data_IF_833270899251
#
_entry.id   IF_833270899251
#
_cell.length_a   1.000
_cell.length_b   1.000
_cell.length_c   1.000
_cell.angle_alpha   90.00
_cell.angle_beta   90.00
_cell.angle_gamma   90.00
#
_symmetry.space_group_name_H-M   'P 1'
#
loop_
_entity.id
_entity.type
_entity.pdbx_description
1 polymer ?
#
# COMPACT_ATOMS: atom_id res chain seq x y z
N UNK A 1 -14.09 -29.82 9.15
CA UNK A 1 -14.58 -28.49 8.55
C UNK A 1 -13.77 -27.64 7.90
N UNK A 2 -12.74 -27.21 8.61
CA UNK A 2 -11.04 -26.83 8.00
C UNK A 2 -10.81 -26.58 6.19
N UNK A 3 -11.39 -28.14 5.91
CA UNK A 3 -11.23 -28.33 4.17
C UNK A 3 -12.02 -27.74 3.42
N UNK A 4 -13.31 -27.45 4.12
CA UNK A 4 -14.55 -27.03 3.34
C UNK A 4 -14.39 -26.03 2.97
N UNK A 5 -14.34 -25.16 4.26
CA UNK A 5 -13.77 -23.80 4.51
C UNK A 5 -13.05 -23.44 3.52
N UNK A 6 -11.33 -23.95 3.45
CA UNK A 6 -10.38 -23.30 2.44
C UNK A 6 -10.77 -23.75 0.83
N UNK A 7 -12.06 -24.75 0.57
CA UNK A 7 -12.40 -25.22 -0.94
C UNK A 7 -13.45 -24.17 -0.99
N UNK A 8 -14.29 -23.54 0.00
CA UNK A 8 -15.16 -22.20 -0.27
C UNK A 8 -14.54 -21.48 -0.26
N UNK A 9 -13.56 -20.74 0.05
CA UNK A 9 -12.72 -19.60 0.00
C UNK A 9 -11.97 -19.60 -1.68
N UNK A 10 -11.22 -20.71 -1.67
CA UNK A 10 -10.80 -20.71 -3.01
C UNK A 10 -11.77 -20.52 -4.17
N UNK A 11 -12.86 -21.35 -4.28
CA UNK A 11 -13.87 -20.93 -5.46
C UNK A 11 -14.08 -19.71 -5.22
N UNK A 12 -14.53 -19.13 -4.24
CA UNK A 12 -14.98 -17.43 -4.10
C UNK A 12 -13.89 -16.71 -4.64
N UNK A 13 -12.38 -16.43 -4.48
CA UNK A 13 -11.88 -16.21 -4.93
C UNK A 13 -11.01 -16.24 -6.45
N UNK A 14 -11.48 -17.54 -6.86
CA UNK A 14 -11.11 -18.08 -8.29
C UNK A 14 -12.26 -17.49 -9.09
N UNK A 15 -13.53 -17.64 -8.00
CA UNK A 15 -15.15 -16.58 -8.96
C UNK A 15 -14.70 -15.46 -9.19
N UNK A 16 -14.40 -14.49 -8.06
CA UNK A 16 -14.01 -13.46 -8.61
C UNK A 16 -12.80 -13.06 -9.76
N UNK A 17 -11.66 -13.49 -9.97
CA UNK A 17 -10.75 -13.74 -10.86
C UNK A 17 -11.48 -14.12 -11.90
N UNK A 18 -12.67 -15.14 -12.70
CA UNK A 18 -12.94 -15.42 -13.64
C UNK A 18 -14.22 -14.86 -13.99
N UNK A 19 -15.05 -14.14 -13.11
CA UNK A 19 -15.80 -13.05 -13.53
C UNK A 19 -15.11 -11.64 -13.59
N UNK A 20 -14.24 -11.47 -13.40
CA UNK A 20 -13.28 -10.12 -13.74
C UNK A 20 -12.67 -10.44 -15.43
N UNK A 21 -12.15 -11.38 -15.59
CA UNK A 21 -11.59 -12.49 -17.08
C UNK A 21 -12.86 -12.34 -17.87
N UNK A 22 -13.81 -12.40 -17.69
CA UNK A 22 -15.26 -12.69 -18.53
C UNK A 22 -15.97 -11.64 -18.81
N UNK A 23 -15.68 -10.28 -17.77
CA UNK A 23 -16.56 -9.50 -18.20
C UNK A 23 -15.64 -8.23 -19.37
N UNK A 24 -14.75 -8.36 -19.46
CA UNK A 24 -13.64 -7.94 -20.21
C UNK A 24 -13.07 -8.55 -21.09
N UNK A 25 -14.02 -8.64 -22.81
CA UNK A 25 -13.04 -9.48 -23.82
C UNK A 25 -12.10 -8.48 -24.50
N UNK A 26 -10.99 -8.11 -23.81
CA UNK A 26 -9.74 -7.33 -23.84
C UNK A 26 -8.50 -8.11 -24.65
N UNK A 27 -8.05 -7.69 -25.67
CA UNK A 27 -6.84 -8.31 -26.14
C UNK A 27 -6.00 -7.77 -25.46
N UNK A 28 -5.47 -8.22 -24.17
CA UNK A 28 -4.20 -8.11 -23.93
C UNK A 28 -2.70 -8.03 -24.34
N UNK A 29 -1.76 -7.59 -24.18
CA UNK A 29 -0.52 -7.63 -24.93
C UNK A 29 0.18 -9.04 -24.45
N UNK A 30 0.96 -9.27 -25.16
CA UNK A 30 1.36 -10.90 -25.22
C UNK A 30 1.82 -11.00 -24.03
N UNK A 31 2.03 -12.00 -23.20
CA UNK A 31 2.74 -12.84 -22.29
C UNK A 31 2.37 -11.64 -20.78
N UNK A 32 1.33 -11.32 -20.98
CA UNK A 32 0.50 -10.23 -19.88
C UNK A 32 -0.56 -11.19 -19.71
N UNK A 33 -1.19 -10.63 -18.60
CA UNK A 33 -2.57 -11.02 -18.06
C UNK A 33 -2.86 -10.11 -17.40
N UNK A 34 -4.60 -10.07 -16.87
CA UNK A 34 -4.76 -9.20 -15.75
C UNK A 34 -4.10 -8.99 -14.27
N UNK A 35 -3.96 -8.05 -13.73
CA UNK A 35 -3.89 -7.99 -12.40
C UNK A 35 -4.63 -8.54 -11.42
N UNK A 36 -4.50 -9.42 -10.41
CA UNK A 36 -5.41 -10.29 -9.60
C UNK A 36 -5.51 -9.20 -8.65
N UNK A 37 -4.40 -8.63 -7.92
CA UNK A 37 -4.45 -7.64 -6.81
C UNK A 37 -5.14 -6.28 -7.19
N UNK A 38 -5.10 -6.06 -8.49
CA UNK A 38 -6.12 -4.64 -8.96
C UNK A 38 -7.40 -5.10 -8.41
N UNK A 39 -7.66 -6.30 -9.34
CA UNK A 39 -9.18 -6.89 -8.55
C UNK A 39 -9.77 -6.77 -7.74
N UNK A 40 -8.44 -7.00 -6.69
CA UNK A 40 -8.77 -7.30 -5.00
C UNK A 40 -9.00 -5.82 -4.36
N UNK A 41 -8.29 -5.12 -4.99
CA UNK A 41 -7.93 -3.45 -4.48
C UNK A 41 -9.36 -2.81 -5.62
N UNK A 42 -9.71 -3.23 -6.46
CA UNK A 42 -10.99 -2.27 -7.08
C UNK A 42 -12.41 -2.79 -5.89
N UNK A 43 -12.65 -4.23 -5.38
CA UNK A 43 -13.45 -4.85 -4.37
C UNK A 43 -12.78 -3.99 -2.96
N UNK A 44 -13.52 -2.84 -2.34
CA UNK A 44 -13.34 -1.66 -1.47
C UNK A 44 -12.52 -2.07 -0.40
N UNK A 45 -12.46 -3.45 0.12
CA UNK A 45 -12.12 -4.44 1.18
C UNK A 45 -10.63 -4.73 1.37
N UNK A 46 -10.11 -4.16 0.22
CA UNK A 46 -8.76 -4.79 0.10
C UNK A 46 -7.82 -3.71 -0.18
N UNK A 47 -8.25 -2.32 -0.02
CA UNK A 47 -7.60 -0.96 0.48
C UNK A 47 -6.88 -0.66 1.83
N UNK A 48 -6.38 0.16 1.83
CA UNK A 48 -5.62 0.94 3.00
C UNK A 48 -6.46 0.98 4.56
N UNK A 49 -7.33 1.75 3.72
CA UNK A 49 -8.41 2.59 4.58
C UNK A 49 -9.50 1.60 5.75
N UNK A 50 -9.85 0.60 4.32
CA UNK A 50 -10.79 -0.41 4.63
C UNK A 50 -10.34 -1.00 6.13
N UNK A 51 -9.00 -1.71 5.88
CA UNK A 51 -8.10 -2.54 6.86
C UNK A 51 -7.53 -1.47 8.31
N UNK A 52 -7.36 -0.44 8.23
CA UNK A 52 -7.63 0.66 9.15
C UNK A 52 -8.90 0.82 9.98
N UNK A 53 -9.75 1.02 9.38
CA UNK A 53 -11.47 0.83 9.89
C UNK A 53 -11.64 0.10 11.22
N UNK A 54 -12.17 0.13 12.39
CA UNK A 54 -12.78 -0.61 13.38
C UNK A 54 -13.76 -1.70 13.17
N UNK A 55 -13.52 -2.90 13.13
CA UNK A 55 -14.48 -3.57 12.85
C UNK A 55 -15.46 -3.77 14.27
N UNK A 56 -16.96 -3.99 13.58
CA UNK A 56 -17.85 -4.20 15.00
C UNK A 56 -17.79 -5.45 15.54
N UNK A 57 -17.63 -5.74 16.29
CA UNK A 57 -17.73 -7.52 17.03
C UNK A 57 -19.94 -8.18 16.65
N UNK A 58 -19.33 -9.40 16.89
CA UNK A 58 -20.72 -9.94 16.51
C UNK A 58 -22.09 -10.10 16.60
N UNK A 59 -21.79 -8.97 18.46
CA UNK A 59 -22.88 -8.73 19.21
C UNK A 59 -23.07 -7.60 19.27
N UNK A 60 -22.41 -6.48 18.43
CA UNK A 60 -22.60 -5.01 18.48
C UNK A 60 -22.10 -4.51 19.69
N UNK A 61 -21.31 -4.43 20.37
CA UNK A 61 -21.14 -4.06 22.17
C UNK A 61 -20.02 -3.60 21.95
N UNK A 62 -19.18 -3.68 20.85
CA UNK A 62 -17.70 -3.28 20.67
C UNK A 62 -16.89 -3.68 19.33
N UNK A 63 -15.88 -3.06 19.68
CA UNK A 63 -14.67 -3.54 18.53
C UNK A 63 -14.06 -5.01 18.30
N UNK A 64 -13.57 -5.70 17.13
CA UNK A 64 -12.76 -6.63 17.28
C UNK A 64 -11.49 -6.11 17.30
N UNK A 65 -10.99 -4.94 16.57
CA UNK A 65 -9.73 -4.49 16.36
C UNK A 65 -9.58 -3.45 16.84
N UNK A 66 -10.25 -3.13 17.67
CA UNK A 66 -10.11 -1.63 18.49
C UNK A 66 -10.61 -1.86 19.76
N UNK A 67 -9.46 -1.57 20.81
CA UNK A 67 -9.72 -1.94 22.65
C UNK A 67 -8.72 -0.51 23.21
N UNK A 68 -8.84 -0.06 24.05
CA UNK A 68 -8.41 0.80 24.84
C UNK A 68 -7.23 -0.26 26.23
N UNK A 69 -6.22 0.24 26.24
CA UNK A 69 -5.30 -0.15 27.80
C UNK A 69 -6.26 0.08 29.02
N UNK A 70 -6.18 -0.43 30.13
CA UNK A 70 -7.51 0.40 31.01
C UNK A 70 -6.55 0.84 31.98
N UNK A 71 -4.88 0.63 31.70
CA UNK A 71 -4.49 1.71 32.78
C UNK A 71 -3.70 2.77 32.23
N UNK A 72 -2.83 2.39 31.05
CA UNK A 72 -2.49 3.39 30.21
C UNK A 72 -3.32 4.69 29.66
N UNK A 73 -4.84 3.93 29.58
CA UNK A 73 -5.53 4.85 28.42
C UNK A 73 -5.45 5.08 27.22
N UNK A 74 -4.62 4.10 26.70
CA UNK A 74 -4.48 4.78 25.26
C UNK A 74 -5.19 3.14 24.37
N UNK A 75 -4.68 3.46 23.04
CA UNK A 75 -4.73 2.08 22.34
C UNK A 75 -4.00 1.32 22.76
N UNK A 76 -4.72 -0.32 22.33
CA UNK A 76 -3.66 -1.02 23.20
C UNK A 76 -3.08 -1.97 21.97
N UNK A 77 -2.01 -2.19 22.69
CA UNK A 77 -0.56 -2.87 21.77
C UNK A 77 -1.16 -4.14 21.17
N UNK A 78 -0.88 -4.47 19.93
CA UNK A 78 -1.52 -5.18 19.26
C UNK A 78 0.02 -6.03 18.65
N UNK A 79 0.70 -6.56 19.68
CA UNK A 79 2.15 -7.16 19.06
C UNK A 79 1.61 -8.55 17.98
N UNK A 80 2.35 -9.28 17.37
CA UNK A 80 1.84 -10.10 16.57
C UNK A 80 3.11 -11.04 15.87
N UNK A 81 2.86 -11.95 15.31
CA UNK A 81 3.98 -13.10 15.62
C UNK A 81 4.93 -12.68 14.60
N UNK A 82 4.51 -12.32 13.65
CA UNK A 82 5.65 -12.00 12.55
C UNK A 82 5.56 -10.43 11.95
N UNK A 83 6.47 -9.41 12.00
CA UNK A 83 6.40 -8.44 11.68
C UNK A 83 8.08 -8.33 10.61
N UNK A 84 7.74 -8.24 9.35
CA UNK A 84 9.47 -7.86 8.99
C UNK A 84 9.17 -6.40 7.85
N UNK A 85 10.02 -5.64 7.90
CA UNK A 85 10.76 -4.73 6.86
C UNK A 85 11.57 -5.11 5.71
N UNK A 86 11.15 -4.22 4.50
CA UNK A 86 11.49 -5.18 3.46
C UNK A 86 11.78 -3.49 2.09
N UNK A 87 12.73 -3.56 1.18
CA UNK A 87 12.75 -2.66 0.25
C UNK A 87 12.85 -3.91 -0.88
N UNK A 88 12.00 -2.86 -1.78
CA UNK A 88 12.08 -3.21 -3.27
C UNK A 88 13.21 -2.69 -3.54
N UNK A 89 14.43 -3.25 -4.80
CA UNK A 89 15.37 -2.63 -5.36
C UNK A 89 15.26 -2.26 -6.29
N UNK A 90 14.91 -3.44 -7.53
CA UNK A 90 15.07 -3.74 -8.09
C UNK A 90 14.17 -4.96 -9.13
N UNK A 91 13.72 -4.48 -10.66
CA UNK A 91 13.47 -5.41 -11.40
C UNK A 91 14.28 -5.75 -12.19
N UNK A 92 14.63 -6.81 -12.37
CA UNK A 92 15.33 -7.30 -14.21
C UNK A 92 15.08 -8.51 -14.94
N UNK A 93 15.69 -8.23 -16.21
CA UNK A 93 15.07 -8.72 -17.17
C UNK A 93 13.73 -8.78 -17.63
N UNK A 94 12.96 -7.96 -17.42
CA UNK A 94 11.31 -8.10 -17.48
C UNK A 94 11.25 -7.34 -19.24
N UNK A 95 10.63 -8.00 -19.68
CA UNK A 95 10.34 -8.32 -21.28
C UNK A 95 9.91 -7.08 -21.65
N UNK A 96 10.32 -6.01 -22.07
CA UNK A 96 9.35 -4.94 -22.71
C UNK A 96 8.40 -5.37 -23.39
N UNK A 97 7.07 -4.67 -23.04
CA UNK A 97 6.25 -4.86 -23.73
C UNK A 97 6.23 -4.48 -25.15
N UNK A 98 5.87 -5.43 -26.02
CA UNK A 98 6.06 -5.23 -27.91
C UNK A 98 4.73 -4.94 -28.19
N UNK A 99 4.44 -4.07 -28.92
CA UNK A 99 3.43 -3.17 -29.85
C UNK A 99 3.14 -2.01 -29.91
N UNK A 100 2.13 -1.70 -30.49
CA UNK A 100 1.40 -0.04 -30.81
C UNK A 100 0.79 0.51 -29.61
N UNK A 101 1.29 -0.16 -28.74
CA UNK A 101 0.27 0.39 -27.18
C UNK A 101 1.14 1.09 -26.52
N UNK A 102 1.27 2.48 -25.78
CA UNK A 102 1.68 3.12 -25.35
C UNK A 102 1.83 2.88 -24.03
N UNK A 103 2.83 2.77 -23.02
CA UNK A 103 3.16 2.40 -21.76
C UNK A 103 3.33 3.81 -20.70
N UNK A 104 2.28 3.53 -19.79
CA UNK A 104 2.00 5.30 -19.03
C UNK A 104 2.55 4.81 -17.82
N UNK A 105 2.82 3.86 -17.21
CA UNK A 105 3.56 3.62 -16.16
C UNK A 105 3.50 2.90 -15.94
N UNK A 106 5.00 2.07 -14.59
CA UNK A 106 5.16 0.66 -14.28
C UNK A 106 5.00 0.80 -12.63
N UNK A 107 4.51 -0.30 -12.10
CA UNK A 107 4.34 -0.30 -10.12
C UNK A 107 4.20 -2.14 -10.08
N UNK A 108 5.04 -2.20 -8.58
CA UNK A 108 4.68 -3.40 -8.11
C UNK A 108 3.45 -3.19 -7.27
N UNK A 109 2.08 -4.20 -7.64
CA UNK A 109 1.64 -4.64 -6.05
C UNK A 109 1.75 -5.35 -5.57
N UNK A 110 1.56 -5.90 -4.43
CA UNK A 110 1.56 -6.89 -2.91
C UNK A 110 0.97 -6.90 -2.18
N UNK A 111 0.79 -7.79 -1.58
CA UNK A 111 0.13 -8.33 -0.70
C UNK A 111 0.11 -9.69 0.62
N UNK A 112 -0.50 -9.48 1.67
CA UNK A 112 -0.12 -10.52 2.02
C UNK A 112 -1.23 -11.80 1.41
N UNK A 113 -0.40 -13.04 1.38
CA UNK A 113 -1.25 -14.47 0.58
C UNK A 113 -1.02 -15.41 1.22
N UNK A 114 -1.56 -16.38 1.19
CA UNK A 114 -1.55 -17.75 2.13
C UNK A 114 -1.81 -18.94 0.75
N UNK A 115 -1.47 -18.59 -0.47
CA UNK A 115 -1.55 -19.73 -1.91
C UNK A 115 -3.05 -20.04 -2.24
N UNK A 116 -4.45 -18.90 -1.33
CA UNK A 116 -5.87 -18.86 -1.58
C UNK A 116 -6.08 -17.84 -1.83
N UNK A 117 -5.99 -16.72 -0.54
CA UNK A 117 -6.57 -15.50 -0.90
C UNK A 117 -6.29 -14.56 -0.38
N UNK A 118 -6.24 -13.14 -0.24
CA UNK A 118 -5.17 -11.98 0.21
C UNK A 118 -5.90 -11.76 1.44
N UNK A 119 -5.24 -11.48 1.89
CA UNK A 119 -5.47 -11.35 3.61
C UNK A 119 -4.94 -10.14 4.08
N UNK A 120 -4.36 -9.79 3.28
CA UNK A 120 -4.05 -7.86 4.02
C UNK A 120 -4.45 -6.65 2.62
N UNK A 121 -4.66 -5.43 2.85
CA UNK A 121 -4.92 -4.58 1.96
C UNK A 121 -3.97 -4.92 0.63
N UNK A 122 -3.71 -4.47 -0.68
CA UNK A 122 -2.90 -4.48 -1.29
C UNK A 122 -2.18 -3.00 -1.34
N UNK A 123 -1.40 -3.16 -1.28
CA UNK A 123 0.09 -1.80 -1.78
C UNK A 123 0.79 -2.24 -2.61
N UNK A 124 0.89 -0.62 -3.10
CA UNK A 124 1.82 -0.45 -4.57
C UNK A 124 3.07 0.33 -4.36
N UNK A 125 3.86 -0.16 -4.99
CA UNK A 125 5.21 0.96 -5.00
C UNK A 125 5.55 1.38 -6.82
N UNK A 126 5.48 2.76 -7.26
CA UNK A 126 5.78 3.18 -8.43
C UNK A 126 6.88 2.76 -8.51
N UNK A 127 7.45 2.22 -10.47
CA UNK A 127 8.72 1.80 -10.59
C UNK A 127 9.12 3.36 -10.98
N UNK A 128 10.28 3.45 -11.17
CA UNK A 128 11.60 4.04 -12.14
C UNK A 128 11.53 3.66 -13.25
N UNK A 129 11.40 4.06 -14.32
CA UNK A 129 11.96 3.36 -15.79
C UNK A 129 13.05 4.11 -16.45
N UNK A 130 13.91 3.13 -16.81
CA UNK A 130 14.93 3.53 -17.04
C UNK A 130 15.31 3.36 -18.64
N UNK A 131 15.17 4.57 -19.51
CA UNK A 131 14.99 4.18 -21.16
C UNK A 131 15.92 3.53 -21.22
N UNK A 132 17.26 3.33 -21.12
CA UNK A 132 18.90 3.18 -21.64
C UNK A 132 18.88 1.45 -21.23
N UNK A 133 17.57 1.16 -20.03
CA UNK A 133 17.97 -0.34 -19.98
C UNK A 133 16.44 -0.57 -19.93
N UNK A 134 15.77 -0.85 -20.93
CA UNK A 134 14.09 -1.20 -20.97
C UNK A 134 13.74 -2.50 -19.89
N UNK A 135 14.51 -3.16 -19.86
CA UNK A 135 14.38 -4.72 -19.11
C UNK A 135 14.96 -4.43 -17.96
N UNK A 136 14.76 -3.06 -17.03
CA UNK A 136 15.51 -2.74 -15.67
C UNK A 136 14.48 -1.61 -15.23
N UNK A 137 13.60 -1.97 -13.73
CA UNK A 137 12.58 -1.54 -13.21
C UNK A 137 13.36 -1.19 -11.63
N UNK A 138 13.95 0.35 -11.71
CA UNK A 138 14.50 0.81 -10.04
C UNK A 138 13.36 0.94 -9.29
N UNK A 139 13.54 1.08 -8.08
CA UNK A 139 12.41 1.98 -6.96
C UNK A 139 13.03 2.57 -6.18
N UNK A 140 14.17 3.11 -6.27
CA UNK A 140 14.48 4.26 -5.87
C UNK A 140 15.56 5.08 -6.73
N UNK A 141 15.75 6.61 -6.71
CA UNK A 141 16.43 7.05 -7.18
C UNK A 141 17.80 7.58 -6.69
N UNK A 142 17.83 6.86 -5.21
CA UNK A 142 19.11 7.29 -4.38
C UNK A 142 20.06 6.04 -4.79
N UNK A 143 20.96 6.25 -4.83
CA UNK A 143 22.28 5.60 -5.18
C UNK A 143 22.63 5.28 -3.72
N UNK A 144 22.26 5.39 -2.63
CA UNK A 144 22.25 4.59 -1.24
C UNK A 144 21.50 3.80 -0.78
N UNK A 145 21.87 2.57 -0.15
CA UNK A 145 21.25 1.60 0.27
C UNK A 145 21.60 1.51 1.62
N UNK A 146 21.73 2.76 2.71
CA UNK A 146 22.05 3.00 4.23
C UNK A 146 20.83 3.56 4.16
N UNK A 147 20.11 2.60 4.38
CA UNK A 147 18.16 3.18 4.97
C UNK A 147 17.88 4.42 4.92
N UNK A 148 16.85 4.87 4.03
CA UNK A 148 16.11 6.10 3.96
C UNK A 148 14.88 5.70 4.53
N UNK A 149 14.72 6.09 6.20
CA UNK A 149 13.52 6.19 6.81
C UNK A 149 12.70 6.67 6.31
N UNK A 150 12.70 7.48 4.91
CA UNK A 150 11.59 8.22 4.26
C UNK A 150 11.66 8.21 2.40
N UNK A 151 11.73 6.51 2.55
CA UNK A 151 11.79 6.41 0.77
C UNK A 151 10.41 5.20 0.90
N UNK A 152 9.05 5.54 -0.36
CA UNK A 152 8.29 4.91 -0.49
C UNK A 152 8.23 3.53 -0.39
N UNK A 153 9.46 3.05 -1.54
CA UNK A 153 9.87 1.89 -1.42
C UNK A 153 10.45 1.02 -0.55
N UNK A 154 10.24 1.06 1.08
CA UNK A 154 10.68 0.58 2.19
C UNK A 154 9.27 0.67 3.03
N UNK A 155 9.11 -0.81 3.09
CA UNK A 155 7.41 -1.21 3.72
C UNK A 155 7.85 -2.24 4.64
N UNK A 156 6.77 -2.36 5.63
CA UNK A 156 6.62 -3.46 6.28
C UNK A 156 5.10 -4.01 5.41
N UNK A 157 5.33 -5.48 6.27
CA UNK A 157 4.03 -6.01 6.17
C UNK A 157 4.15 -6.98 7.72
N UNK A 158 2.84 -7.02 8.28
CA UNK A 158 2.99 -7.96 9.70
C UNK A 158 1.42 -8.61 9.17
N UNK A 159 1.58 -10.07 10.01
CA UNK A 159 0.76 -10.99 10.81
C UNK A 159 0.34 -11.67 11.87
N UNK A 160 -0.67 -11.92 12.26
CA UNK A 160 -0.72 -12.80 13.29
C UNK A 160 -0.71 -14.15 13.54
N UNK A 161 -0.84 -14.86 11.92
CA UNK A 161 -0.96 -15.89 11.43
C UNK A 161 0.75 -16.28 11.57
N UNK A 162 0.66 -17.76 11.70
CA UNK A 162 2.27 -18.61 11.70
C UNK A 162 1.41 -19.55 10.98
N UNK A 163 1.57 -19.93 9.31
CA UNK A 163 1.62 -20.77 8.29
C UNK A 163 2.36 -20.89 7.30
N UNK A 164 3.51 -21.89 6.96
CA UNK A 164 4.27 -22.10 5.89
C UNK A 164 3.93 -21.58 4.10
N UNK A 165 2.27 -21.40 4.19
CA UNK A 165 2.02 -21.12 3.09
C UNK A 165 1.81 -19.29 3.04
N UNK A 166 2.04 -18.93 4.01
CA UNK A 166 2.16 -17.42 3.80
C UNK A 166 3.09 -16.83 3.38
N UNK A 167 2.88 -15.77 2.26
CA UNK A 167 3.84 -15.07 1.33
C UNK A 167 3.48 -13.90 1.20
N UNK A 168 4.69 -13.01 0.75
CA UNK A 168 4.12 -11.66 0.07
C UNK A 168 3.94 -12.66 -1.51
N UNK A 169 2.74 -12.00 -1.71
CA UNK A 169 2.82 -11.81 -2.86
C UNK A 169 3.03 -10.05 -3.85
N UNK A 170 3.86 -10.60 -4.70
CA UNK A 170 3.90 -9.58 -5.74
C UNK A 170 3.81 -9.53 -6.87
N UNK A 171 2.90 -8.39 -7.84
CA UNK A 171 2.35 -8.64 -9.48
C UNK A 171 3.33 -7.16 -9.90
N UNK A 172 3.66 -7.44 -11.06
CA UNK A 172 4.19 -6.51 -11.44
C UNK A 172 3.70 -5.77 -12.43
N UNK A 173 3.12 -4.61 -12.43
CA UNK A 173 2.16 -4.32 -13.47
C UNK A 173 2.30 -3.03 -14.09
N UNK A 174 1.88 -2.75 -15.49
CA UNK A 174 1.75 -2.42 -16.57
C UNK A 174 0.95 -1.12 -16.73
N UNK A 175 0.87 0.05 -17.02
CA UNK A 175 -0.44 0.78 -17.11
C UNK A 175 0.04 0.96 -18.92
N UNK A 176 -1.34 0.40 -19.53
CA UNK A 176 -1.34 0.78 -20.63
C UNK A 176 -2.58 1.73 -21.77
N UNK A 177 -1.58 2.10 -22.46
CA UNK A 177 -3.09 2.76 -23.68
C UNK A 177 -3.73 1.60 -24.46
N UNK A 178 -4.83 1.48 -24.02
CA UNK A 178 -5.73 0.66 -25.52
C UNK A 178 -6.22 2.00 -26.38
N UNK A 179 -5.88 1.49 -27.72
CA UNK A 179 -6.53 2.13 -28.61
C UNK A 179 -7.32 1.56 -29.86
N UNK A 180 -8.67 1.62 -29.69
CA UNK A 180 -9.71 1.06 -30.71
C UNK A 180 -10.62 1.95 -31.29
N UNK A 181 -10.74 2.90 -30.13
CA UNK A 181 -11.81 3.73 -31.00
C UNK A 181 -11.15 5.72 -31.15
N UNK A 182 -11.07 6.23 -32.13
CA UNK A 182 -10.58 7.69 -32.60
C UNK A 182 -11.81 8.58 -31.68
N UNK A 183 -11.08 8.75 -30.16
CA UNK A 183 -11.69 9.65 -29.19
C UNK A 183 -12.06 8.96 -27.58
N UNK A 184 -11.32 8.25 -27.49
CA UNK A 184 -11.76 7.52 -25.83
C UNK A 184 -10.01 6.82 -25.58
N UNK A 185 -9.14 7.02 -25.00
CA UNK A 185 -8.21 6.21 -24.25
C UNK A 185 -8.61 5.71 -23.14
N UNK A 186 -8.50 4.64 -23.50
CA UNK A 186 -9.11 2.91 -22.13
C UNK A 186 -7.41 3.15 -21.71
N UNK A 187 -7.42 3.60 -20.44
CA UNK A 187 -6.27 2.95 -19.41
C UNK A 187 -6.94 1.52 -19.18
N UNK A 188 -5.57 0.61 -19.17
CA UNK A 188 -5.95 -0.87 -18.39
C UNK A 188 -4.54 -1.08 -17.69
N UNK A 189 -4.50 -2.01 -16.48
CA UNK A 189 -3.55 -2.10 -15.94
C UNK A 189 -3.15 -4.12 -15.98
N UNK A 190 -2.15 -4.14 -16.70
CA UNK A 190 -1.89 -5.07 -16.89
C UNK A 190 -0.39 -6.04 -15.99
N UNK A 191 -0.64 -7.10 -15.77
CA UNK A 191 0.40 -7.70 -14.66
C UNK A 191 1.51 -8.17 -16.22
N UNK A 192 2.66 -7.82 -15.67
CA UNK A 192 3.75 -8.38 -17.02
C UNK A 192 4.83 -9.78 -16.09
N UNK A 193 4.28 -9.94 -14.96
CA UNK A 193 4.63 -11.23 -14.24
C UNK A 193 4.55 -10.93 -12.25
N UNK A 194 4.72 -12.32 -11.96
CA UNK A 194 4.26 -12.45 -10.29
C UNK A 194 5.20 -13.14 -9.82
N UNK A 195 5.35 -13.10 -8.44
CA UNK A 195 6.32 -13.58 -7.77
C UNK A 195 5.95 -13.46 -6.10
N UNK A 196 6.44 -14.53 -5.88
CA UNK A 196 6.41 -15.10 -4.21
C UNK A 196 7.26 -14.76 -3.17
N UNK A 197 7.42 -14.10 -2.09
CA UNK A 197 8.60 -14.17 -0.65
C UNK A 197 7.78 -15.10 0.45
N UNK A 198 8.05 -15.94 0.78
CA UNK A 198 7.68 -17.34 1.77
C UNK A 198 7.91 -15.49 2.86
N UNK A 199 7.21 -16.22 4.05
CA UNK A 199 7.34 -15.36 4.99
C UNK A 199 7.96 -16.65 6.55
N UNK A 200 7.82 -17.44 6.03
CA UNK A 200 8.36 -18.86 7.02
C UNK A 200 8.84 -19.74 6.17
N UNK A 201 10.38 -20.53 6.75
CA UNK A 201 10.82 -21.68 5.87
C UNK A 201 10.07 -22.79 5.90
N UNK A 202 10.04 -23.97 5.50
CA UNK A 202 9.49 -25.38 5.46
C UNK A 202 9.87 -25.82 6.68
N UNK A 203 10.12 -25.65 7.85
CA UNK A 203 10.71 -26.22 9.32
C UNK A 203 9.50 -24.70 10.29
N UNK A 204 9.00 -23.71 9.76
CA UNK A 204 8.32 -23.07 10.18
C UNK A 204 8.96 -21.63 10.97
N UNK A 205 10.25 -21.56 10.98
CA UNK A 205 10.74 -20.33 11.30
C UNK A 205 10.70 -19.36 10.38
N UNK A 206 10.27 -17.85 10.90
CA UNK A 206 11.02 -17.00 9.89
C UNK A 206 12.17 -16.72 8.96
N UNK A 207 11.85 -16.26 8.47
CA UNK A 207 12.64 -16.12 6.75
C UNK A 207 14.00 -15.15 7.30
N UNK A 208 15.07 -15.04 6.69
CA UNK A 208 16.40 -14.47 7.31
C UNK A 208 16.04 -13.30 6.75
N UNK A 209 17.10 -12.24 7.37
CA UNK A 209 17.43 -10.83 7.13
C UNK A 209 18.63 -11.15 5.82
N UNK A 210 18.07 -11.23 4.68
CA UNK A 210 19.11 -10.65 3.66
C UNK A 210 18.05 -10.25 2.17
N UNK A 211 19.42 -10.16 1.30
CA UNK A 211 18.63 -10.07 -0.28
C UNK A 211 17.86 -11.34 -1.00
N UNK A 212 16.87 -11.15 -1.04
CA UNK A 212 16.22 -12.33 -2.06
C UNK A 212 15.79 -11.74 -3.38
N UNK A 213 16.41 -12.75 -4.56
CA UNK A 213 16.10 -12.65 -5.91
C UNK A 213 14.78 -13.34 -6.28
N UNK A 214 13.54 -12.83 -6.45
CA UNK A 214 12.69 -13.66 -6.70
C UNK A 214 12.02 -13.80 -8.09
N UNK A 215 12.15 -14.68 -8.45
CA UNK A 215 11.89 -15.31 -9.90
C UNK A 215 10.65 -14.80 -9.95
N UNK A 216 10.40 -13.72 -11.25
CA UNK A 216 8.60 -13.42 -11.69
C UNK A 216 8.41 -14.86 -12.68
N UNK A 217 7.11 -14.96 -12.28
CA UNK A 217 6.45 -15.99 -13.77
C UNK A 217 5.01 -15.08 -14.24
N UNK A 218 4.89 -15.52 -15.39
CA UNK A 218 3.85 -14.87 -16.12
C UNK A 218 2.50 -15.55 -16.25
N UNK A 219 1.25 -15.47 -16.65
CA UNK A 219 -0.27 -15.25 -15.86
C UNK A 219 -0.48 -15.17 -15.24
N UNK A 220 -1.73 -16.08 -14.42
CA UNK A 220 -2.90 -15.75 -13.27
C UNK A 220 -1.62 -16.59 -12.23
N UNK A 221 -1.46 -16.01 -11.11
CA UNK A 221 -0.75 -16.46 -9.64
C UNK A 221 -1.78 -17.57 -8.76
N UNK A 222 -2.69 -17.72 -9.78
CA UNK A 222 -4.04 -18.50 -8.92
C UNK A 222 -4.00 -19.75 -10.57
N UNK A 223 -3.45 -19.66 -11.35
CA UNK A 223 -3.02 -21.08 -12.79
C UNK A 223 -2.86 -22.19 -11.76
N UNK A 224 -3.29 -23.23 -11.84
CA UNK A 224 -2.57 -24.87 -11.28
C UNK A 224 -1.36 -25.23 -11.74
N UNK A 225 -0.40 -24.41 -12.76
CA UNK A 225 0.54 -24.25 -13.31
C UNK A 225 1.56 -23.60 -12.92
N UNK A 226 0.91 -22.52 -11.96
CA UNK A 226 2.09 -21.70 -11.34
C UNK A 226 2.33 -22.09 -10.30
N UNK A 227 1.75 -23.21 -9.33
CA UNK A 227 2.20 -23.62 -8.06
C UNK A 227 3.53 -25.06 -8.55
N UNK A 228 2.58 -25.43 -9.93
CA UNK A 228 3.08 -26.85 -10.21
C UNK A 228 4.89 -26.54 -11.05
N UNK A 229 5.24 -25.37 -11.21
CA UNK A 229 6.51 -25.08 -11.92
C UNK A 229 7.28 -24.69 -10.64
N UNK A 230 7.40 -24.10 -9.33
CA UNK A 230 7.59 -24.49 -8.22
C UNK A 230 8.53 -25.43 -7.53
N UNK A 231 7.77 -26.70 -7.62
CA UNK A 231 8.24 -27.99 -7.09
C UNK A 231 9.00 -28.83 -8.30
N UNK A 232 8.79 -29.02 -9.64
CA UNK A 232 9.25 -29.42 -10.63
C UNK A 232 10.54 -29.23 -10.76
N UNK A 233 11.23 -27.60 -10.93
CA UNK A 233 12.87 -27.01 -10.97
C UNK A 233 13.74 -27.15 -10.59
N UNK A 234 14.07 -28.80 -9.77
CA UNK A 234 15.43 -28.67 -9.44
C UNK A 234 16.83 -29.09 -10.92
N UNK A 235 16.93 -27.50 -10.84
CA UNK A 235 18.22 -27.63 -11.84
C UNK A 235 19.47 -27.22 -11.24
N UNK A 236 20.59 -27.97 -12.20
CA UNK A 236 21.78 -28.15 -11.58
C UNK A 236 22.49 -27.00 -11.64
N UNK A 237 23.23 -26.75 -10.61
CA UNK A 237 24.40 -25.69 -10.08
C UNK A 237 25.02 -24.99 -11.28
N UNK A 238 25.46 -25.76 -12.03
CA UNK A 238 26.33 -25.58 -13.27
C UNK A 238 25.83 -25.13 -14.35
N UNK A 239 24.43 -25.60 -14.69
CA UNK A 239 23.95 -24.46 -16.26
C UNK A 239 23.62 -23.03 -15.99
N UNK A 240 23.73 -22.73 -14.36
CA UNK A 240 23.54 -21.23 -14.32
C UNK A 240 24.38 -20.08 -14.82
N UNK A 241 25.98 -20.79 -14.37
CA UNK A 241 26.79 -20.03 -15.00
C UNK A 241 27.30 -20.05 -15.82
N UNK A 242 26.73 -20.98 -17.07
CA UNK A 242 27.22 -20.76 -18.70
C UNK A 242 26.18 -20.19 -19.53
N UNK A 243 24.67 -19.77 -18.91
CA UNK A 243 23.76 -19.09 -19.35
C UNK A 243 23.29 -17.77 -18.12
N UNK A 244 23.85 -16.57 -18.64
CA UNK A 244 24.27 -15.57 -16.75
C UNK A 244 22.39 -15.69 -16.89
N UNK A 245 21.85 -15.64 -15.39
CA UNK A 245 20.27 -15.60 -14.94
C UNK A 245 19.04 -14.77 -16.44
N UNK A 246 18.69 -15.05 -17.59
CA UNK A 246 17.98 -13.75 -17.83
C UNK A 246 16.46 -14.34 -17.90
N UNK A 247 16.40 -14.91 -16.51
CA UNK A 247 14.94 -15.10 -16.20
C UNK A 247 14.38 -13.68 -15.53
N UNK A 248 13.50 -13.00 -15.72
CA UNK A 248 12.86 -12.01 -15.34
C UNK A 248 12.83 -12.39 -13.81
N UNK A 249 13.30 -11.34 -12.74
CA UNK A 249 13.35 -11.29 -11.15
C UNK A 249 13.53 -10.29 -10.43
N UNK A 250 12.71 -10.01 -9.42
CA UNK A 250 12.70 -8.52 -8.68
C UNK A 250 13.43 -9.03 -7.26
N UNK A 251 14.33 -8.38 -7.12
CA UNK A 251 15.55 -8.25 -5.56
C UNK A 251 14.72 -7.12 -4.77
N UNK A 252 14.66 -8.05 -3.64
CA UNK A 252 13.77 -7.14 -2.57
C UNK A 252 15.48 -7.29 -1.49
N UNK A 253 15.18 -6.54 -0.51
CA UNK A 253 16.38 -6.75 0.88
C UNK A 253 14.92 -6.36 2.15
N UNK A 254 15.25 -7.63 2.95
CA UNK A 254 14.58 -8.07 4.21
C UNK A 254 15.68 -7.95 5.59
N UNK A 255 14.88 -7.31 6.45
CA UNK A 255 15.10 -6.56 7.93
C UNK A 255 14.43 -7.08 8.70
N UNK A 256 14.55 -6.88 10.28
CA UNK A 256 14.00 -7.35 11.28
C UNK A 256 13.98 -5.45 11.76
N UNK A 257 12.77 -5.01 12.22
CA UNK A 257 12.44 -3.90 12.78
C UNK A 257 13.24 -3.42 14.01
N UNK A 258 13.74 -2.41 13.93
CA UNK A 258 13.73 -1.82 15.50
C UNK A 258 12.80 -1.67 16.22
N UNK A 259 13.17 -2.01 17.65
CA UNK A 259 11.97 -1.94 18.56
C UNK A 259 11.40 -0.33 18.64
N UNK A 260 11.67 0.71 18.57
CA UNK A 260 11.02 1.93 18.15
C UNK A 260 9.90 2.48 17.30
N UNK A 261 10.20 1.61 16.42
CA UNK A 261 8.78 1.59 15.31
C UNK A 261 8.19 0.19 15.47
N UNK A 262 8.85 -0.82 15.87
CA UNK A 262 7.55 -2.19 16.16
C UNK A 262 6.43 -1.64 17.16
N UNK A 263 6.90 -0.62 18.07
CA UNK A 263 5.97 -0.04 19.10
C UNK A 263 4.88 0.74 18.57
N UNK A 264 5.15 1.27 17.42
CA UNK A 264 4.12 2.48 17.01
C UNK A 264 3.45 1.18 15.77
N UNK A 265 4.35 0.48 15.15
CA UNK A 265 3.21 -0.39 14.38
C UNK A 265 2.48 -1.71 14.86
N UNK A 266 3.10 -1.58 16.12
CA UNK A 266 1.85 -2.36 16.80
C UNK A 266 0.68 -1.71 17.37
N UNK A 267 0.45 -0.31 17.20
CA UNK A 267 -1.10 0.43 17.16
C UNK A 267 -1.83 -0.33 15.97
N UNK A 268 -1.06 -0.72 14.78
CA UNK A 268 -2.18 -1.03 13.91
C UNK A 268 -2.65 -2.29 13.67
N UNK A 269 -3.80 -2.92 12.79
CA UNK A 269 -4.76 -4.37 12.82
C UNK A 269 -2.96 -5.06 12.82
N UNK A 270 -3.64 -5.89 12.82
CA UNK A 270 -2.58 -7.27 12.74
C UNK A 270 -2.14 -7.93 11.54
N UNK A 271 -3.18 -7.91 10.30
CA UNK A 271 -2.74 -8.20 9.08
C UNK A 271 -2.76 -7.12 8.02
N UNK A 272 -1.68 -6.06 7.73
CA UNK A 272 -1.11 -4.98 6.79
C UNK A 272 0.16 -4.78 6.39
N UNK A 273 0.06 -3.91 5.03
CA UNK A 273 1.21 -3.88 4.04
C UNK A 273 0.82 -2.47 4.05
N UNK A 274 2.39 -2.04 4.18
CA UNK A 274 2.36 -0.23 3.34
C UNK A 274 3.84 0.17 3.57
N UNK A 275 3.86 1.40 3.25
CA UNK A 275 5.24 2.26 3.91
C UNK A 275 5.86 2.45 4.65
N UNK A 276 6.98 1.98 5.51
CA UNK A 276 7.60 2.64 6.90
C UNK A 276 6.74 3.57 7.35
N UNK A 277 7.36 5.16 6.34
CA UNK A 277 7.01 6.38 6.90
C UNK A 277 5.49 7.16 6.72
N UNK A 278 4.48 6.03 6.30
CA UNK A 278 3.05 6.54 7.08
C UNK A 278 2.48 5.22 8.20
N UNK A 279 3.70 4.69 8.81
CA UNK A 279 3.37 4.41 10.21
C UNK A 279 3.07 5.22 11.23
N UNK A 280 3.98 6.16 11.63
CA UNK A 280 3.62 7.05 12.90
C UNK A 280 2.22 8.11 12.20
N UNK A 281 1.20 8.35 11.68
CA UNK A 281 0.46 8.75 11.23
C UNK A 281 -0.47 7.72 11.24
N UNK A 282 -0.69 7.00 10.61
CA UNK A 282 -1.78 5.71 10.67
C UNK A 282 -2.09 5.06 11.94
N UNK A 283 -0.69 5.04 12.83
CA UNK A 283 -0.73 4.70 14.49
C UNK A 283 -1.71 6.05 15.28
N UNK A 284 -1.45 6.95 15.13
CA UNK A 284 -1.87 8.44 15.11
C UNK A 284 -3.53 8.09 15.07
N UNK A 285 -3.55 8.17 13.77
CA UNK A 285 -4.69 7.83 13.54
C UNK A 285 -6.17 7.05 13.87
N UNK A 286 -5.19 5.77 14.14
CA UNK A 286 -5.96 4.71 14.63
C UNK A 286 -6.43 5.08 16.36
N UNK A 287 -5.33 5.78 17.03
CA UNK A 287 -5.33 6.28 18.47
C UNK A 287 -6.55 7.15 18.68
N UNK A 288 -6.37 8.54 17.94
CA UNK A 288 -7.25 9.32 17.89
C UNK A 288 -8.73 8.92 17.56
N UNK A 289 -9.28 7.70 16.37
CA UNK A 289 -10.39 6.53 16.58
C UNK A 289 -10.67 6.07 18.05
N UNK A 290 -9.89 5.35 18.86
CA UNK A 290 -10.00 4.64 19.69
C UNK A 290 -10.57 5.96 20.78
N UNK A 291 -9.57 7.10 21.16
CA UNK A 291 -9.69 7.57 21.68
C UNK A 291 -11.59 8.35 21.66
N UNK A 292 -11.98 8.60 20.53
CA UNK A 292 -13.30 9.45 20.13
C UNK A 292 -14.06 8.08 20.20
N UNK A 293 -14.07 6.87 19.79
CA UNK A 293 -15.20 5.86 19.49
C UNK A 293 -15.21 5.43 20.87
N UNK A 294 -14.27 5.06 21.88
CA UNK A 294 -14.13 4.01 23.26
C UNK A 294 -14.16 4.92 24.49
N UNK A 295 -13.42 6.18 24.53
CA UNK A 295 -13.20 6.75 25.30
C UNK A 295 -14.51 7.85 25.92
N UNK A 296 -14.77 8.70 24.61
CA UNK A 296 -15.93 9.66 25.15
C UNK A 296 -17.26 8.48 24.86
N UNK A 297 -18.25 8.72 25.77
CA UNK A 297 -19.64 8.19 26.14
C UNK A 297 -20.33 9.04 25.30
N UNK A 298 -20.42 9.38 25.15
CA UNK A 298 -21.45 10.65 24.30
C UNK A 298 -21.39 10.27 23.22
N UNK A 299 -22.61 9.10 22.50
CA UNK A 299 -23.14 8.80 21.86
C UNK A 299 -23.58 9.40 20.95
N UNK A 300 -23.95 10.77 20.73
CA UNK A 300 -24.00 11.83 20.05
C UNK A 300 -23.15 11.55 18.66
N UNK A 301 -23.43 12.43 17.75
CA UNK A 301 -23.07 12.81 16.50
C UNK A 301 -21.34 13.38 16.54
N UNK A 302 -20.55 12.41 16.26
CA UNK A 302 -19.27 12.99 16.52
C UNK A 302 -18.40 13.31 14.90
N UNK A 303 -17.70 15.05 14.82
CA UNK A 303 -17.90 15.13 14.08
C UNK A 303 -15.99 15.62 13.92
N UNK A 304 -15.16 14.46 13.36
CA UNK A 304 -13.55 14.70 13.66
C UNK A 304 -13.18 14.75 12.02
N UNK A 305 -13.24 16.23 11.38
CA UNK A 305 -13.06 16.24 9.98
C UNK A 305 -11.92 15.25 9.55
N UNK A 306 -10.93 14.93 10.27
CA UNK A 306 -9.36 14.69 10.52
C UNK A 306 -9.91 13.29 10.46
N UNK A 307 -10.79 12.52 11.06
CA UNK A 307 -10.98 11.01 11.08
C UNK A 307 -11.90 11.23 10.14
N UNK A 308 -12.84 11.85 9.34
CA UNK A 308 -13.74 11.60 8.41
C UNK A 308 -12.59 11.99 6.81
N UNK A 309 -11.44 12.70 6.69
CA UNK A 309 -10.75 12.57 5.54
C UNK A 309 -9.67 11.90 5.45
N UNK A 310 -9.33 11.90 6.56
CA UNK A 310 -7.91 10.47 6.33
C UNK A 310 -8.34 9.53 5.98
N UNK A 311 -9.33 8.59 5.58
CA UNK A 311 -9.58 7.47 4.71
C UNK A 311 -9.33 7.96 3.46
N UNK A 312 -9.93 8.90 3.05
CA UNK A 312 -9.42 9.83 1.76
C UNK A 312 -8.21 9.00 1.12
N UNK A 313 -7.23 10.09 1.79
CA UNK A 313 -5.89 10.38 1.80
C UNK A 313 -5.18 8.94 1.60
N UNK A 314 -5.56 8.22 2.39
CA UNK A 314 -4.88 6.85 3.10
C UNK A 314 -4.78 6.26 1.53
N UNK A 315 -6.09 6.25 0.77
CA UNK A 315 -6.28 5.74 -0.70
C UNK A 315 -5.58 6.06 -1.24
N UNK A 316 -4.66 7.37 -1.49
CA UNK A 316 -4.20 8.01 -2.49
C UNK A 316 -2.75 7.90 -1.51
N UNK A 317 -1.59 7.20 -2.38
CA UNK A 317 -0.42 6.92 -1.76
C UNK A 317 0.48 8.09 -1.33
N UNK A 318 0.66 8.87 -2.65
CA UNK A 318 1.40 9.98 -2.84
C UNK A 318 0.62 11.22 -1.68
N UNK A 319 -0.82 11.44 -1.68
CA UNK A 319 -0.87 12.16 -0.57
C UNK A 319 -1.05 11.56 0.71
N UNK A 320 -0.83 9.93 0.93
CA UNK A 320 -0.59 9.73 2.20
C UNK A 320 0.94 10.15 2.50
N UNK A 321 2.06 9.86 1.52
CA UNK A 321 3.27 9.74 1.81
C UNK A 321 3.75 11.70 2.15
N UNK A 322 2.97 12.59 1.35
CA UNK A 322 2.95 13.92 1.70
C UNK A 322 2.16 14.17 3.02
N UNK A 323 1.57 13.53 3.86
CA UNK A 323 0.94 13.69 4.95
C UNK A 323 2.06 13.53 6.21
N UNK A 324 2.45 12.06 5.53
CA UNK A 324 3.61 11.64 6.49
C UNK A 324 4.79 12.44 6.55
N UNK A 325 5.08 13.47 5.11
CA UNK A 325 6.21 14.44 5.11
C UNK A 325 5.82 15.52 6.41
N UNK A 326 4.91 16.12 5.94
CA UNK A 326 4.20 16.99 7.03
C UNK A 326 4.09 16.79 8.25
N UNK A 327 3.56 15.35 8.57
CA UNK A 327 3.89 15.35 10.16
C UNK A 327 4.62 15.09 10.38
N UNK A 328 5.29 14.63 10.00
CA UNK A 328 7.29 14.43 11.00
C UNK A 328 7.79 16.01 10.96
N UNK A 329 7.60 16.45 9.83
CA UNK A 329 7.83 18.27 9.89
C UNK A 329 7.65 18.50 10.96
N UNK A 330 6.09 18.83 11.56
CA UNK A 330 5.25 19.56 12.45
C UNK A 330 6.04 18.99 13.48
N UNK A 331 5.86 17.41 13.76
CA UNK A 331 6.35 16.79 15.50
C UNK A 331 7.67 16.83 15.88
N UNK A 332 8.96 16.65 14.91
CA UNK A 332 10.00 16.61 15.08
C UNK A 332 10.73 17.62 16.14
N UNK A 333 10.04 18.96 16.19
CA UNK A 333 10.21 19.65 17.96
C UNK A 333 9.59 19.18 19.10
N UNK A 334 8.35 18.50 18.83
CA UNK A 334 7.57 18.04 20.01
C UNK A 334 8.32 17.04 20.82
N UNK A 335 8.91 16.49 20.04
CA UNK A 335 9.81 15.37 21.07
C UNK A 335 10.50 15.80 21.87
N UNK A 336 10.36 17.22 21.47
CA UNK A 336 12.41 17.65 22.57
C UNK A 336 11.47 18.46 23.94
N UNK A 337 10.67 18.65 23.95
CA UNK A 337 10.01 19.58 25.26
C UNK A 337 9.84 18.37 26.28
N UNK A 338 10.11 18.25 27.56
CA UNK A 338 9.57 17.70 28.88
C UNK A 338 8.36 18.29 28.85
N UNK A 339 7.32 17.46 28.42
CA UNK A 339 5.88 17.95 28.18
C UNK A 339 5.44 16.71 29.50
N UNK A 340 4.50 16.91 29.95
CA UNK A 340 3.58 15.76 30.86
C UNK A 340 2.93 14.84 29.70
N UNK A 341 2.99 14.00 29.44
CA UNK A 341 2.01 12.69 29.04
C UNK A 341 1.04 13.10 28.48
N UNK A 342 -0.26 13.28 29.40
CA UNK A 342 -1.10 13.67 28.89
C UNK A 342 -1.43 14.87 28.01
N UNK A 343 -0.44 15.71 28.37
CA UNK A 343 -0.64 17.16 27.40
C UNK A 343 -0.01 17.16 26.49
N UNK A 344 0.95 15.97 25.98
CA UNK A 344 1.56 15.35 24.85
C UNK A 344 0.86 15.22 23.76
N UNK A 345 0.01 14.38 24.27
CA UNK A 345 -1.03 13.73 24.14
C UNK A 345 -2.02 14.30 22.96
N UNK A 346 -2.57 14.93 23.93
CA UNK A 346 -3.57 16.49 23.48
C UNK A 346 -3.08 16.95 22.34
N UNK A 347 -1.56 17.75 22.58
CA UNK A 347 -0.92 18.16 21.65
C UNK A 347 -0.48 17.39 19.98
N UNK A 348 -0.87 16.67 20.34
CA UNK A 348 -0.65 15.31 18.77
C UNK A 348 -1.28 14.89 18.32
N UNK A 349 -3.13 14.88 19.14
CA UNK A 349 -3.91 14.92 17.85
C UNK A 349 -4.78 16.10 17.74
N UNK A 350 -4.48 17.10 18.21
CA UNK A 350 -4.61 18.95 17.40
C UNK A 350 -3.39 18.84 16.35
N UNK A 351 -2.21 18.40 16.64
CA UNK A 351 -1.18 18.58 15.22
C UNK A 351 -1.44 17.76 13.95
N UNK A 352 -1.88 16.02 14.51
CA UNK A 352 -2.88 15.32 13.46
C UNK A 352 -3.75 16.15 12.40
N UNK A 353 -4.94 16.71 13.68
CA UNK A 353 -6.02 17.38 12.45
C UNK A 353 -5.46 18.76 12.07
N UNK A 354 -4.07 19.30 12.19
CA UNK A 354 -3.75 20.70 11.18
C UNK A 354 -3.02 19.74 10.59
N UNK A 355 -2.81 18.60 10.43
CA UNK A 355 -1.57 17.86 8.94
C UNK A 355 -2.80 17.07 7.92
N UNK A 356 -3.66 16.60 8.59
CA UNK A 356 -4.97 16.09 7.62
C UNK A 356 -5.59 17.43 7.23
N UNK A 357 -5.90 18.39 7.57
CA UNK A 357 -6.59 19.63 7.14
C UNK A 357 -6.18 20.54 6.20
N UNK A 358 -4.19 20.41 6.41
CA UNK A 358 -3.74 20.65 5.67
C UNK A 358 -3.69 20.17 3.78
N UNK A 359 -4.01 18.71 3.89
CA UNK A 359 -3.51 17.67 2.97
C UNK A 359 -5.02 17.74 2.17
N UNK A 360 -5.83 18.12 3.09
CA UNK A 360 -7.28 17.91 2.45
C UNK A 360 -7.62 19.18 1.51
N UNK A 361 -7.76 20.33 1.27
CA UNK A 361 -8.21 20.88 0.42
C UNK A 361 -7.26 20.74 -1.46
N UNK A 362 -6.01 19.93 -1.29
CA UNK A 362 -5.33 19.39 -2.83
C UNK A 362 -6.49 18.31 -3.34
N UNK A 363 -7.44 17.71 -2.46
CA UNK A 363 -8.35 17.18 -2.83
C UNK A 363 -9.21 17.46 -4.48
N UNK A 364 -9.28 19.18 -3.48
CA UNK A 364 -10.64 19.82 -4.41
C UNK A 364 -9.85 20.98 -5.03
N UNK A 365 -8.54 21.08 -5.66
CA UNK A 365 -8.36 21.60 -6.21
C UNK A 365 -8.41 21.88 -7.80
N UNK A 366 -8.49 22.47 -8.11
CA UNK A 366 -9.54 22.93 -9.94
C UNK A 366 -8.54 22.00 -10.88
N UNK A 367 -7.30 21.72 -10.90
CA UNK A 367 -6.18 21.30 -12.06
C UNK A 367 -5.27 20.49 -11.52
N UNK A 368 -6.02 20.31 -10.17
CA UNK A 368 -5.29 18.70 -9.25
C UNK A 368 -5.55 17.09 -10.11
N UNK A 369 -4.92 16.71 -10.54
CA UNK A 369 -5.24 15.48 -11.49
C UNK A 369 -5.95 14.71 -10.50
N UNK A 370 -6.72 13.76 -11.07
CA UNK A 370 -7.58 12.53 -10.52
C UNK A 370 -6.21 11.85 -10.60
N UNK A 371 -6.52 10.79 -9.22
CA UNK A 371 -5.31 9.98 -8.36
C UNK A 371 -5.43 8.81 -9.55
N UNK A 372 -4.00 7.88 -10.31
CA UNK A 372 -4.07 7.11 -11.58
C UNK A 372 -2.79 6.32 -10.68
N UNK A 373 -3.28 5.57 -9.95
CA UNK A 373 -1.88 4.52 -9.69
C UNK A 373 -1.23 3.93 -10.17
N UNK A 374 0.05 4.11 -9.90
CA UNK A 374 1.13 4.35 -10.64
C UNK A 374 1.39 4.74 -12.40
N UNK A 375 0.36 5.58 -12.68
CA UNK A 375 0.85 6.42 -13.67
C UNK A 375 1.61 7.31 -13.65
N UNK A 376 2.47 7.45 -14.72
CA UNK A 376 3.94 8.38 -14.14
C UNK A 376 3.50 9.65 -14.82
N UNK A 377 3.13 10.20 -15.25
CA UNK A 377 2.68 11.69 -15.71
C UNK A 377 1.90 12.05 -14.91
N UNK A 378 0.69 11.39 -14.42
CA UNK A 378 -0.30 12.36 -13.39
C UNK A 378 0.33 12.08 -11.93
N UNK A 379 1.34 10.79 -11.20
CA UNK A 379 1.95 10.91 -10.51
C UNK A 379 2.67 12.52 -10.41
N UNK A 380 3.74 12.67 -11.16
CA UNK A 380 4.65 13.54 -11.40
C UNK A 380 3.88 15.05 -11.40
N UNK A 381 2.47 15.25 -12.01
CA UNK A 381 2.00 16.36 -12.02
C UNK A 381 1.22 16.29 -10.35
N UNK A 382 0.94 15.44 -9.58
CA UNK A 382 0.24 15.43 -8.46
C UNK A 382 1.25 15.93 -7.24
N UNK A 383 2.75 15.43 -7.95
CA UNK A 383 3.60 15.32 -6.74
C UNK A 383 4.22 17.09 -7.16
N UNK A 384 4.12 17.60 -8.37
CA UNK A 384 4.35 18.94 -8.52
C UNK A 384 3.41 19.97 -7.50
N UNK A 385 2.35 19.52 -7.90
CA UNK A 385 1.13 20.47 -6.77
C UNK A 385 1.68 20.82 -5.50
N UNK A 386 1.88 19.32 -4.84
CA UNK A 386 2.60 18.80 -3.50
C UNK A 386 4.05 19.16 -2.92
N UNK A 387 4.77 19.55 -4.06
CA UNK A 387 6.09 20.08 -3.84
C UNK A 387 5.73 22.03 -3.80
N UNK A 388 5.16 22.54 -4.65
CA UNK A 388 4.51 23.90 -4.73
C UNK A 388 4.24 24.45 -3.72
N UNK A 389 3.04 23.58 -2.72
CA UNK A 389 2.65 23.86 -1.60
C UNK A 389 3.93 23.39 -0.58
N UNK A 390 4.54 22.81 -0.35
CA UNK A 390 5.19 23.02 0.52
C UNK A 390 6.46 23.88 0.66
N UNK A 391 7.06 24.65 -1.18
CA UNK A 391 7.36 26.08 -1.46
C UNK A 391 6.71 27.08 -0.28
N UNK A 392 5.42 27.32 -1.56
CA UNK A 392 5.25 28.57 -0.96
C UNK A 392 3.87 29.05 -0.24
N UNK A 393 3.39 27.46 -0.02
CA UNK A 393 2.35 27.24 0.70
C UNK A 393 1.05 27.85 0.19
N UNK A 394 0.22 27.26 0.74
CA UNK A 394 -1.46 27.49 0.04
C UNK A 394 -1.63 28.59 -0.48
N UNK A 395 -1.96 29.44 0.51
CA UNK A 395 -2.22 30.84 0.61
C UNK A 395 -1.93 31.57 -0.61
N UNK A 396 -0.31 31.64 -0.46
CA UNK A 396 0.13 32.26 -1.47
C UNK A 396 0.18 31.92 -2.77
N UNK A 397 -0.23 30.57 -2.74
CA UNK A 397 -0.67 30.16 -4.36
C UNK A 397 -1.90 29.97 -5.18
N UNK A 398 -2.78 30.32 -3.72
CA UNK A 398 -4.25 30.62 -4.28
C UNK A 398 -4.06 31.95 -4.55
N UNK A 399 -3.61 32.99 -4.33
CA UNK A 399 -3.47 34.27 -4.50
C UNK A 399 -2.37 34.60 -5.96
N UNK A 400 -1.73 33.94 -6.16
CA UNK A 400 -0.87 33.93 -7.27
C UNK A 400 -1.55 33.14 -8.51
N UNK A 401 -1.83 32.15 -8.37
CA UNK A 401 -2.80 31.10 -9.50
C UNK A 401 -3.98 30.55 -8.90
N UNK A 402 -5.48 31.55 -9.12
CA UNK A 402 -6.30 31.01 -8.73
C UNK A 402 -6.75 29.89 -9.27
N UNK A 403 -6.68 30.11 -11.04
CA UNK A 403 -7.48 29.03 -12.18
C UNK A 403 -6.44 27.98 -11.57
N UNK A 404 -5.49 27.57 -11.50
CA UNK A 404 -4.81 26.02 -10.82
C UNK A 404 -5.26 25.94 -9.73
N UNK A 405 -4.94 26.68 -8.71
CA UNK A 405 -4.73 26.13 -7.23
C UNK A 405 -6.31 26.57 -6.69
N UNK A 406 -7.09 27.03 -7.05
CA UNK A 406 -8.30 27.28 -6.38
C UNK A 406 -8.73 25.70 -6.01
N UNK A 407 -10.02 26.17 -4.82
CA UNK A 407 -11.06 24.89 -4.67
C UNK A 407 -11.80 24.90 -4.96
N UNK A 408 -12.44 23.79 -4.99
CA UNK A 408 -14.04 23.57 -5.63
C UNK A 408 -14.76 23.86 -4.04
N UNK A 409 -16.40 24.67 -4.21
CA UNK A 409 -16.74 23.93 -2.80
C UNK A 409 -16.83 22.40 -2.30
N UNK A 410 -16.84 22.99 -0.90
CA UNK A 410 -16.58 21.28 -0.03
C UNK A 410 -18.00 20.87 0.04
N UNK A 411 -18.29 19.25 -0.14
CA UNK A 411 -19.31 19.04 0.34
C UNK A 411 -19.22 19.08 2.46
N UNK A 412 -19.86 19.39 3.00
CA UNK A 412 -20.07 19.07 4.60
C UNK A 412 -19.98 17.91 4.69
N UNK A 413 -20.77 16.99 4.02
CA UNK A 413 -21.08 15.58 4.19
C UNK A 413 -19.71 14.92 4.11
N UNK A 414 -18.60 14.89 4.06
CA UNK A 414 -17.71 14.71 3.51
C UNK A 414 -16.47 14.90 4.59
N UNK A 415 -16.94 15.80 5.99
CA UNK A 415 -16.28 15.96 6.91
C UNK A 415 -17.33 15.43 8.02
N UNK A 416 -17.87 14.90 7.86
CA UNK A 416 -18.74 13.90 8.72
C UNK A 416 -18.05 12.46 9.16
N UNK A 417 -17.85 12.28 10.36
CA UNK A 417 -17.37 10.43 10.60
C UNK A 417 -18.54 9.68 11.18
N UNK A 418 -18.59 9.10 9.79
CA UNK A 418 -19.79 7.65 9.80
C UNK A 418 -18.71 6.24 10.23
N UNK A 419 -18.66 6.25 11.23
CA UNK A 419 -18.29 5.58 11.94
C UNK A 419 -19.25 4.08 12.10
N UNK A 420 -19.22 2.67 11.56
CA UNK A 420 -19.92 1.93 11.54
C UNK A 420 -20.28 1.34 12.88
#
# INVERSE_FOLDING_TARGET
>A
MKRANIEAKQRKSTTIVKQADKARDINLPKGCSESVLSTFRQNEDKVLSATLRPTVNSSGSGFTNLSMDPTTKRLRSCPVQCTIGFSLIEAKNIEPLIGDRRVLGRHVRMALFDNTDILSNVHSIPAIHMREVPNLWKFSSKASLLFPKDDENTCFLRTNDVDIKLCILFELCALVEMSEVKNKTDIIEVSVGWGMLPLFTSDGTAIENKSYDIRLYSGSPYSKEAFAKEFTEKKSFFQTLIHGNKHPRLNIKVWKLGQGILDEINQLPESICSFLSAVPVMAKYRQIMCDTLIRDKNYGPRQDPALAVFPTICNQSDLLHLLSIIWERKTKSVSQKKMKNSKLQVHLKQKFGECVMLVWPILHMHEFPAYIEGHEKVSASRMAFANNIQELGMIELLGKNRDQYGIAPFDMAELASNFP
#
